data_IF_262039702287
#
_entry.id   IF_262039702287
#
_cell.length_a   1.000
_cell.length_b   1.000
_cell.length_c   1.000
_cell.angle_alpha   90.00
_cell.angle_beta   90.00
_cell.angle_gamma   90.00
#
_symmetry.space_group_name_H-M   'P 1'
#
loop_
_entity.id
_entity.type
_entity.pdbx_description
1 polymer ?
#
# COMPACT_ATOMS: atom_id res chain seq x y z
N UNK A 1 3.07 35.09 25.21
CA UNK A 1 3.32 33.76 25.23
C UNK A 1 2.04 33.25 23.81
N UNK A 2 2.50 33.47 23.14
CA UNK A 2 2.02 32.75 21.48
C UNK A 2 1.41 31.29 21.44
N UNK A 3 -0.17 31.07 21.26
CA UNK A 3 -1.04 30.02 21.71
C UNK A 3 0.06 29.09 20.41
N UNK A 4 0.71 28.36 20.86
CA UNK A 4 0.87 26.81 19.33
C UNK A 4 0.19 26.15 19.78
N UNK A 5 -1.01 26.66 18.38
CA UNK A 5 -1.97 25.22 18.03
C UNK A 5 -1.11 24.13 17.75
N UNK A 6 -1.26 22.90 18.76
CA UNK A 6 -0.11 21.86 17.77
C UNK A 6 -1.74 21.67 17.03
N UNK A 7 -0.96 21.05 15.50
CA UNK A 7 -1.73 20.71 14.58
C UNK A 7 -1.86 19.29 14.43
N UNK A 8 -2.18 18.73 15.56
CA UNK A 8 -2.48 17.30 15.32
C UNK A 8 -2.78 16.57 14.33
N UNK A 9 -2.43 16.42 13.47
CA UNK A 9 -3.27 15.57 12.41
C UNK A 9 -4.38 15.01 12.72
N UNK A 10 -5.46 15.65 12.06
CA UNK A 10 -6.58 14.28 12.44
C UNK A 10 -6.86 12.88 12.74
N UNK A 11 -6.93 12.85 13.98
CA UNK A 11 -6.92 10.71 14.61
C UNK A 11 -8.10 10.62 13.76
N UNK A 12 -9.14 11.61 13.33
CA UNK A 12 -10.34 10.79 12.89
C UNK A 12 -10.09 10.26 11.40
N UNK A 13 -9.39 10.94 11.03
CA UNK A 13 -8.91 10.58 9.39
C UNK A 13 -8.25 9.23 9.59
N UNK A 14 -7.08 8.75 9.96
CA UNK A 14 -6.16 7.73 10.47
C UNK A 14 -7.29 6.06 10.83
N UNK A 15 -8.51 6.39 11.92
CA UNK A 15 -9.32 5.72 12.24
C UNK A 15 -10.32 4.99 11.29
N UNK A 16 -10.78 6.56 10.46
CA UNK A 16 -11.61 5.97 8.89
C UNK A 16 -10.59 5.13 7.68
N UNK A 17 -9.41 5.60 8.06
CA UNK A 17 -8.33 4.05 6.95
C UNK A 17 -8.15 2.98 7.59
N UNK A 18 -8.28 3.47 9.05
CA UNK A 18 -8.22 1.46 9.59
C UNK A 18 -9.03 0.91 9.11
N UNK A 19 -10.41 1.45 9.54
CA UNK A 19 -11.63 0.69 8.97
C UNK A 19 -11.58 0.15 7.66
N UNK A 20 -11.24 1.06 6.34
CA UNK A 20 -10.87 0.70 5.37
C UNK A 20 -9.91 -0.45 4.81
N UNK A 21 -9.18 -0.46 5.96
CA UNK A 21 -8.07 -1.61 6.00
C UNK A 21 -8.50 -2.98 6.26
N UNK A 22 -9.06 -2.98 7.36
CA UNK A 22 -10.14 -3.83 7.57
C UNK A 22 -11.02 -4.75 7.30
N UNK A 23 -11.61 -4.15 6.72
CA UNK A 23 -12.54 -4.14 5.59
C UNK A 23 -12.09 -5.00 4.66
N UNK A 24 -10.90 -4.27 3.82
CA UNK A 24 -10.56 -4.88 2.88
C UNK A 24 -8.93 -6.16 3.22
N UNK A 25 -9.13 -6.39 4.76
CA UNK A 25 -8.60 -7.31 5.11
C UNK A 25 -9.68 -8.83 5.04
N UNK A 26 -10.69 -8.42 5.98
CA UNK A 26 -11.76 -9.53 5.93
C UNK A 26 -12.33 -9.65 4.37
N UNK A 27 -12.09 -8.91 3.26
CA UNK A 27 -12.49 -8.99 2.03
C UNK A 27 -11.46 -10.14 0.93
N UNK A 28 -10.15 -9.72 2.15
CA UNK A 28 -9.00 -11.00 1.41
C UNK A 28 -9.11 -11.95 1.87
N UNK A 29 -10.36 -12.42 3.36
CA UNK A 29 -9.94 -13.97 4.26
C UNK A 29 -10.72 -14.24 3.36
N UNK A 30 -12.26 -13.82 2.76
CA UNK A 30 -13.15 -14.21 2.13
C UNK A 30 -12.94 -14.96 1.05
N UNK A 31 -12.02 -14.32 0.52
CA UNK A 31 -11.68 -14.59 -1.01
C UNK A 31 -11.16 -15.94 -0.65
N UNK A 32 -10.05 -15.89 0.09
CA UNK A 32 -9.29 -17.33 0.62
C UNK A 32 -10.30 -18.34 0.68
N UNK A 33 -11.51 -18.67 1.21
CA UNK A 33 -12.55 -19.15 1.17
C UNK A 33 -13.21 -19.99 0.11
N UNK A 34 -13.23 -18.63 -0.83
CA UNK A 34 -14.04 -18.75 -2.21
C UNK A 34 -12.96 -19.52 -2.89
N UNK A 35 -13.24 -21.30 -3.34
CA UNK A 35 -12.34 -21.87 -4.36
C UNK A 35 -12.70 -21.44 -5.31
N UNK A 36 -12.07 -20.18 -5.96
CA UNK A 36 -12.14 -19.54 -7.13
C UNK A 36 -10.86 -19.97 -8.12
N UNK A 37 -10.17 -21.24 -7.34
CA UNK A 37 -9.26 -21.86 -8.40
C UNK A 37 -8.18 -21.15 -8.52
N UNK A 38 -7.20 -20.77 -10.30
CA UNK A 38 -6.64 -20.00 -10.56
C UNK A 38 -6.62 -18.13 -10.35
N UNK A 39 -8.11 -17.74 -10.45
CA UNK A 39 -8.49 -16.19 -10.25
C UNK A 39 -8.03 -16.04 -8.62
N UNK A 40 -8.12 -17.26 -7.87
CA UNK A 40 -7.81 -16.66 -6.61
C UNK A 40 -6.64 -15.95 -5.80
N UNK A 41 -5.50 -16.20 -7.07
CA UNK A 41 -3.77 -15.26 -6.77
C UNK A 41 -4.07 -13.87 -7.58
N UNK A 42 -4.90 -13.97 -8.33
CA UNK A 42 -5.09 -12.44 -9.32
C UNK A 42 -5.76 -11.37 -8.07
N UNK A 43 -6.92 -11.66 -7.53
CA UNK A 43 -7.63 -11.43 -6.61
C UNK A 43 -6.79 -10.89 -5.36
N UNK A 44 -6.11 -11.93 -5.33
CA UNK A 44 -5.59 -11.76 -3.79
C UNK A 44 -4.66 -10.45 -4.20
N UNK A 45 -3.80 -10.78 -5.23
CA UNK A 45 -2.61 -9.79 -5.54
C UNK A 45 -3.14 -8.00 -5.95
N UNK A 46 -4.40 -7.92 -6.55
CA UNK A 46 -5.43 -6.78 -6.66
C UNK A 46 -5.53 -5.95 -4.96
N UNK A 47 -6.31 -7.34 -4.31
CA UNK A 47 -6.49 -6.79 -2.98
C UNK A 47 -5.17 -5.88 -2.29
N UNK A 48 -4.14 -7.39 -2.31
CA UNK A 48 -2.58 -6.59 -2.26
C UNK A 48 -2.22 -5.30 -2.10
N UNK A 49 -2.50 -4.73 -3.96
CA UNK A 49 -2.33 -3.71 -3.87
C UNK A 49 -2.82 -2.44 -3.82
N UNK A 50 -4.46 -2.50 -3.77
CA UNK A 50 -5.33 -1.68 -3.17
C UNK A 50 -5.18 -1.42 -1.41
N UNK A 51 -4.66 -2.02 -0.79
CA UNK A 51 -3.87 -1.87 0.71
C UNK A 51 -2.71 -1.19 0.36
N UNK A 52 -1.94 -1.74 -0.19
CA UNK A 52 -0.58 -0.85 0.09
C UNK A 52 -0.46 0.68 -0.76
N UNK A 53 -1.50 0.69 -1.64
CA UNK A 53 -1.61 2.18 -2.10
C UNK A 53 -2.42 3.08 -1.25
N UNK A 54 -3.18 2.11 -0.70
CA UNK A 54 -3.97 3.17 0.89
C UNK A 54 -3.07 3.29 2.17
N UNK A 55 -2.00 2.75 2.20
CA UNK A 55 -1.37 2.47 3.52
C UNK A 55 -0.27 3.60 3.21
N UNK A 56 0.54 3.59 1.68
CA UNK A 56 1.28 4.60 0.99
C UNK A 56 0.81 6.47 1.28
N UNK A 57 -0.73 6.13 0.63
CA UNK A 57 -1.14 7.51 0.64
C UNK A 57 -1.43 8.21 1.74
N UNK A 58 -1.90 7.59 2.75
CA UNK A 58 -2.66 8.62 3.96
C UNK A 58 -1.34 7.89 5.41
N UNK A 59 -1.68 7.05 5.47
CA UNK A 59 0.07 6.31 6.50
C UNK A 59 1.36 6.82 6.89
N UNK A 60 1.92 6.59 5.63
CA UNK A 60 3.56 7.39 4.96
C UNK A 60 3.29 8.92 4.68
N UNK A 61 2.04 9.34 5.42
CA UNK A 61 1.78 10.61 4.99
C UNK A 61 2.22 11.73 3.44
N UNK A 62 2.34 10.68 2.63
CA UNK A 62 2.99 11.02 1.28
C UNK A 62 2.02 12.12 0.57
N UNK A 63 0.84 12.02 1.07
CA UNK A 63 -0.38 13.46 0.57
C UNK A 63 0.01 15.04 1.39
N UNK A 64 -0.04 14.43 2.84
CA UNK A 64 0.12 15.56 3.59
C UNK A 64 1.58 16.20 3.69
N UNK A 65 2.45 15.89 3.29
CA UNK A 65 4.23 15.89 3.32
C UNK A 65 4.25 16.32 2.27
N UNK A 66 6.13 17.15 2.14
CA UNK A 66 6.26 17.69 0.61
C UNK A 66 6.31 16.13 0.12
N UNK A 67 6.32 17.13 -1.83
CA UNK A 67 6.18 15.81 -2.76
C UNK A 67 7.44 15.06 -2.74
N UNK A 68 8.59 15.69 -2.33
CA UNK A 68 9.69 15.18 -2.36
C UNK A 68 9.85 13.25 -1.89
N UNK A 69 9.21 13.12 -1.07
CA UNK A 69 9.18 12.07 -0.10
C UNK A 69 8.17 11.12 -0.91
N UNK A 70 6.75 11.59 -1.72
CA UNK A 70 6.57 10.73 -3.24
C UNK A 70 7.79 10.31 -4.15
N UNK A 71 8.49 11.05 -4.45
CA UNK A 71 9.09 11.05 -5.68
C UNK A 71 10.02 10.23 -4.89
N UNK A 72 11.22 10.18 -4.11
CA UNK A 72 11.80 8.77 -3.36
C UNK A 72 11.03 7.76 -3.22
N UNK A 73 9.69 7.49 -3.00
CA UNK A 73 9.30 6.24 -2.84
C UNK A 73 8.75 5.65 -4.28
N UNK A 74 8.63 6.39 -4.92
CA UNK A 74 8.22 5.82 -6.27
C UNK A 74 9.84 5.23 -7.12
N UNK A 75 10.71 6.11 -6.51
CA UNK A 75 12.04 5.80 -7.13
C UNK A 75 12.73 4.39 -6.11
N UNK A 76 12.30 4.10 -5.05
CA UNK A 76 12.82 3.12 -4.05
C UNK A 76 11.74 2.10 -5.53
N UNK A 77 10.44 2.11 -5.11
CA UNK A 77 9.75 1.17 -6.48
C UNK A 77 10.34 0.97 -7.96
N UNK A 78 10.65 1.96 -8.12
CA UNK A 78 11.35 1.30 -9.64
C UNK A 78 12.59 0.39 -9.50
N UNK A 79 13.50 0.52 -8.45
CA UNK A 79 14.55 -0.01 -8.60
C UNK A 79 14.34 -1.20 -8.13
N UNK A 80 12.88 -1.54 -7.43
CA UNK A 80 13.01 -2.85 -6.52
C UNK A 80 11.77 -3.65 -7.91
N UNK A 81 11.44 -3.17 -8.20
CA UNK A 81 10.90 -3.85 -9.76
C UNK A 81 11.96 -4.14 -10.61
N UNK A 82 13.01 -3.28 -10.94
CA UNK A 82 13.79 -3.70 -11.92
C UNK A 82 14.85 -4.44 -11.42
N UNK A 83 14.68 -4.89 -9.91
CA UNK A 83 15.65 -6.10 -9.45
C UNK A 83 14.72 -7.26 -9.15
N UNK A 84 13.69 -7.11 -9.12
CA UNK A 84 12.79 -8.04 -9.26
C UNK A 84 12.56 -8.65 -10.86
N UNK A 85 12.64 -7.84 -12.11
CA UNK A 85 12.97 -7.88 -13.30
C UNK A 85 14.01 -8.67 -13.91
N UNK A 86 15.07 -8.31 -13.53
CA UNK A 86 16.48 -9.39 -13.77
C UNK A 86 16.77 -10.29 -12.88
N UNK A 87 15.97 -10.19 -11.43
CA UNK A 87 16.38 -11.36 -10.67
C UNK A 87 15.19 -12.68 -11.73
N UNK A 88 13.84 -12.38 -12.16
CA UNK A 88 13.06 -13.54 -13.21
C UNK A 88 13.94 -13.82 -14.13
N UNK A 89 14.30 -12.62 -15.13
CA UNK A 89 14.90 -12.71 -16.44
C UNK A 89 16.05 -13.84 -16.48
N UNK A 90 16.99 -13.88 -14.85
CA UNK A 90 18.05 -14.54 -15.02
C UNK A 90 17.78 -16.21 -14.31
N UNK A 91 16.44 -16.26 -13.73
CA UNK A 91 16.09 -17.46 -13.63
C UNK A 91 14.87 -18.41 -14.93
N UNK A 92 14.93 -17.70 -15.84
CA UNK A 92 14.33 -17.89 -17.44
C UNK A 92 14.88 -18.42 -18.16
N UNK A 93 16.58 -17.79 -18.02
CA UNK A 93 17.82 -18.34 -18.82
C UNK A 93 18.53 -19.40 -18.22
N UNK A 94 18.04 -20.22 -17.00
CA UNK A 94 18.65 -20.99 -16.08
C UNK A 94 17.87 -22.49 -16.08
#
# INVERSE_FOLDING_TARGET
MSQEKHHISSFKSHIFVLFALLMLTAASVAVTQLELGTLNVLVAMILAGIKAAIVLSWFMHLKFDSSIYAIFTVAVFVIFLLVLFVTFFDYSYR
#
